data_IF_260077117857
#
_entry.id   IF_260077117857
#
_cell.length_a   1.000
_cell.length_b   1.000
_cell.length_c   1.000
_cell.angle_alpha   90.00
_cell.angle_beta   90.00
_cell.angle_gamma   90.00
#
_symmetry.space_group_name_H-M   'P 1'
#
loop_
_entity.id
_entity.type
_entity.pdbx_description
1 polymer ?
#
# COMPACT_ATOMS: atom_id res chain seq x y z
N UNK A 1 7.19 -7.24 27.45
CA UNK A 1 5.82 -7.79 26.48
C UNK A 1 5.74 -7.22 25.44
N UNK A 2 5.58 -7.30 24.49
CA UNK A 2 5.30 -6.45 22.88
C UNK A 2 3.98 -5.84 22.90
N UNK A 3 3.60 -4.84 23.14
CA UNK A 3 2.84 -4.44 23.05
C UNK A 3 2.26 -4.50 21.49
N UNK A 4 0.94 -4.65 20.76
CA UNK A 4 0.30 -4.79 19.72
C UNK A 4 0.13 -3.08 18.96
N UNK A 5 1.28 -2.58 18.51
CA UNK A 5 1.42 -1.18 17.96
C UNK A 5 1.05 -1.11 17.10
N UNK A 6 0.04 -2.49 16.10
CA UNK A 6 -0.47 -2.11 14.93
C UNK A 6 0.73 -1.23 13.78
N UNK A 7 -0.12 -1.00 12.42
CA UNK A 7 0.41 -0.57 11.69
C UNK A 7 -0.30 1.13 11.12
N UNK A 8 0.55 1.62 10.66
CA UNK A 8 -0.37 2.87 9.70
C UNK A 8 0.47 2.19 8.44
N UNK A 9 -1.48 2.18 7.28
CA UNK A 9 -0.80 2.31 6.04
C UNK A 9 -1.33 3.15 5.29
N UNK A 10 -0.53 3.63 4.31
CA UNK A 10 -1.19 5.16 3.77
C UNK A 10 -0.86 4.93 2.37
N UNK A 11 -2.27 5.32 1.64
CA UNK A 11 -2.11 4.59 0.39
C UNK A 11 -2.41 6.33 -0.61
N UNK A 12 -1.51 6.42 -1.57
CA UNK A 12 -1.96 7.51 -2.58
C UNK A 12 -1.95 7.01 -3.76
N UNK A 13 -3.22 7.11 -4.54
CA UNK A 13 -3.06 6.68 -6.05
C UNK A 13 -3.95 8.02 -6.58
N UNK A 14 -3.19 8.23 -7.68
CA UNK A 14 -2.87 9.35 -8.65
C UNK A 14 -3.13 8.51 -9.94
N UNK A 15 -3.50 9.46 -10.89
CA UNK A 15 -3.19 8.94 -12.49
C UNK A 15 -4.79 8.44 -12.69
N UNK A 16 -4.64 7.86 -13.63
CA UNK A 16 -5.95 7.17 -14.72
C UNK A 16 -6.59 7.78 -15.39
N UNK A 17 -7.33 7.71 -15.64
CA UNK A 17 -8.34 8.84 -16.82
C UNK A 17 -8.58 10.24 -15.89
N UNK A 18 -8.72 11.04 -16.42
CA UNK A 18 -9.05 11.82 -15.62
C UNK A 18 -7.45 12.62 -14.36
N UNK A 19 -6.80 11.83 -14.38
CA UNK A 19 -5.61 12.42 -13.49
C UNK A 19 -5.95 12.83 -11.75
N UNK A 20 -7.02 11.98 -11.32
CA UNK A 20 -7.40 11.99 -9.93
C UNK A 20 -6.74 11.62 -9.11
N UNK A 21 -6.83 12.19 -7.87
CA UNK A 21 -5.91 12.05 -6.99
C UNK A 21 -7.05 11.34 -5.49
N UNK A 22 -6.21 10.18 -5.10
CA UNK A 22 -6.95 10.12 -4.15
C UNK A 22 -6.41 9.33 -2.68
N UNK A 23 -6.84 9.22 -1.82
CA UNK A 23 -6.13 8.91 -0.23
C UNK A 23 -6.50 8.17 0.28
N UNK A 24 -6.19 7.22 1.24
CA UNK A 24 -6.73 7.05 2.41
C UNK A 24 -5.47 6.18 3.35
N UNK A 25 -5.74 6.80 4.79
CA UNK A 25 -5.25 6.18 5.50
C UNK A 25 -5.35 5.35 7.24
N UNK A 26 -4.98 4.55 6.97
CA UNK A 26 -5.43 3.44 7.94
C UNK A 26 -4.35 3.63 9.06
N UNK A 27 -5.09 3.15 10.40
CA UNK A 27 -4.19 2.77 11.56
C UNK A 27 -4.94 1.41 11.56
N UNK A 28 -4.09 0.55 11.75
CA UNK A 28 -4.87 -1.03 12.13
C UNK A 28 -5.65 -0.98 13.34
N UNK A 29 -4.67 -0.12 14.59
CA UNK A 29 -5.09 -0.60 15.31
C UNK A 29 -6.99 -0.04 16.04
N UNK A 30 -7.27 0.77 15.09
CA UNK A 30 -8.60 1.11 14.87
C UNK A 30 -9.75 0.60 14.03
N UNK A 31 -9.32 -0.22 13.33
CA UNK A 31 -10.17 -1.41 12.82
C UNK A 31 -10.65 -2.60 13.77
N UNK A 32 -11.74 -3.10 13.44
CA UNK A 32 -12.46 -4.08 14.11
C UNK A 32 -11.11 -5.23 13.87
N UNK A 33 -11.35 -6.28 14.64
CA UNK A 33 -9.81 -6.98 15.25
C UNK A 33 -10.09 -8.27 13.39
N UNK A 34 -11.55 -8.31 13.14
CA UNK A 34 -11.18 -8.98 12.18
C UNK A 34 -10.81 -8.78 10.90
N UNK A 35 -10.58 -7.73 10.93
CA UNK A 35 -9.98 -6.53 9.73
C UNK A 35 -8.41 -6.23 9.96
N UNK A 36 -8.25 -6.20 11.05
CA UNK A 36 -6.59 -5.72 11.50
C UNK A 36 -6.18 -7.00 10.82
N UNK A 37 -5.91 -7.92 11.44
CA UNK A 37 -4.68 -9.13 11.16
C UNK A 37 -5.03 -9.51 9.59
N UNK A 38 -5.86 -9.36 8.82
CA UNK A 38 -5.59 -9.89 7.47
C UNK A 38 -4.95 -8.80 6.83
N UNK A 39 -4.88 -7.27 7.37
CA UNK A 39 -4.80 -6.64 6.21
C UNK A 39 -2.85 -6.81 6.79
N UNK A 40 -2.72 -6.78 8.16
CA UNK A 40 -1.06 -6.33 8.82
C UNK A 40 -0.41 -7.99 8.07
N UNK A 41 -1.38 -9.23 7.88
CA UNK A 41 -0.94 -10.03 7.39
C UNK A 41 -0.90 -10.11 5.50
N UNK A 42 -0.92 -8.95 5.17
CA UNK A 42 -1.12 -9.12 3.48
C UNK A 42 0.50 -7.67 3.52
N UNK A 43 0.46 -7.18 4.27
CA UNK A 43 1.87 -6.44 4.25
C UNK A 43 2.99 -7.52 5.01
N UNK A 44 2.70 -7.98 5.72
CA UNK A 44 3.80 -9.24 5.73
C UNK A 44 3.96 -10.23 4.75
N UNK A 45 2.91 -10.32 4.36
CA UNK A 45 3.01 -11.56 2.57
C UNK A 45 3.90 -10.79 1.26
N UNK A 46 3.91 -9.76 1.50
CA UNK A 46 4.02 -8.75 0.50
C UNK A 46 5.79 -8.57 0.67
N UNK A 47 6.13 -8.79 1.94
CA UNK A 47 7.60 -8.55 2.05
C UNK A 47 7.59 -6.99 1.82
N UNK A 48 7.00 -6.22 2.49
CA UNK A 48 6.99 -5.16 2.53
C UNK A 48 8.05 -4.22 2.13
N UNK A 49 8.85 -4.45 3.73
CA UNK A 49 9.75 -3.53 3.86
C UNK A 49 11.04 -3.89 3.31
N UNK A 50 11.32 -4.80 2.67
CA UNK A 50 12.48 -4.98 1.44
C UNK A 50 12.11 -4.71 0.02
N UNK A 51 10.66 -4.23 -0.41
CA UNK A 51 10.62 -3.80 -1.57
C UNK A 51 11.41 -2.41 -1.94
N UNK A 52 11.68 -2.26 -3.32
CA UNK A 52 12.22 -0.97 -3.53
C UNK A 52 11.68 0.06 -3.58
N UNK A 53 12.26 1.08 -3.31
CA UNK A 53 11.51 2.33 -3.27
C UNK A 53 10.69 2.88 -4.39
N UNK A 54 11.25 2.28 -5.85
CA UNK A 54 10.59 2.71 -6.61
C UNK A 54 10.43 1.86 -7.42
N UNK A 55 9.48 1.48 -9.11
CA UNK A 55 10.04 0.53 -9.54
C UNK A 55 9.60 0.77 -10.96
N UNK A 56 9.95 0.16 -11.87
CA UNK A 56 10.20 1.01 -13.51
C UNK A 56 8.86 1.76 -13.97
N UNK A 57 9.01 2.45 -14.73
CA UNK A 57 7.68 2.87 -15.04
C UNK A 57 7.42 2.30 -16.09
N UNK A 58 6.03 2.12 -16.85
CA UNK A 58 5.63 1.32 -17.96
C UNK A 58 5.93 2.43 -19.21
N UNK A 59 6.27 2.15 -20.23
CA UNK A 59 6.64 2.64 -21.39
C UNK A 59 5.35 4.00 -21.44
N UNK A 60 5.19 4.60 -23.19
CA UNK A 60 4.47 5.77 -23.16
C UNK A 60 3.29 5.50 -22.92
N UNK A 61 2.36 6.30 -22.93
CA UNK A 61 0.80 6.57 -23.34
C UNK A 61 -0.46 5.90 -22.53
N UNK A 62 -0.11 5.26 -21.28
CA UNK A 62 -1.10 4.76 -21.17
C UNK A 62 -1.93 5.43 -19.92
N UNK A 63 -3.12 5.30 -19.55
CA UNK A 63 -3.55 6.18 -18.54
C UNK A 63 -3.41 4.94 -17.23
N UNK A 64 -2.35 4.58 -16.71
CA UNK A 64 -2.22 3.89 -15.73
C UNK A 64 -2.69 4.56 -14.30
N UNK A 65 -2.66 4.04 -13.36
CA UNK A 65 -3.04 4.78 -11.70
C UNK A 65 -1.15 4.42 -11.21
N UNK A 66 -1.06 4.94 -10.71
CA UNK A 66 0.17 5.44 -9.50
C UNK A 66 -0.51 5.38 -7.92
N UNK A 67 0.65 3.97 -7.34
CA UNK A 67 0.05 4.10 -6.13
C UNK A 67 1.67 4.59 -5.45
N UNK A 68 1.40 5.24 -4.64
CA UNK A 68 2.34 5.49 -3.51
C UNK A 68 1.80 5.21 -2.20
N UNK A 69 2.88 3.79 -1.51
CA UNK A 69 2.17 3.48 -0.28
C UNK A 69 3.13 3.26 0.48
N UNK A 70 2.71 3.80 1.64
CA UNK A 70 3.80 3.84 3.65
C UNK A 70 3.14 3.22 4.11
N UNK A 71 3.70 2.60 4.73
CA UNK A 71 3.88 1.57 6.25
C UNK A 71 4.88 2.24 6.78
N UNK A 72 3.94 1.97 8.06
CA UNK A 72 4.51 2.24 9.54
C UNK A 72 4.56 0.97 10.40
N UNK A 73 5.44 0.46 10.90
CA UNK A 73 5.49 -0.37 11.70
C UNK A 73 6.36 -1.05 12.67
N UNK A 74 6.17 0.66 13.77
CA UNK A 74 6.52 0.65 15.08
C UNK A 74 7.93 1.71 14.45
N UNK A 75 9.15 1.75 14.44
CA UNK A 75 9.97 2.53 14.04
C UNK A 75 10.54 2.40 12.50
N UNK A 76 10.16 1.04 12.08
CA UNK A 76 10.16 0.74 10.61
C UNK A 76 9.09 1.60 9.60
N UNK A 77 9.62 2.24 8.52
CA UNK A 77 8.79 3.18 7.66
C UNK A 77 9.21 2.73 6.25
N UNK A 78 8.86 2.32 5.47
CA UNK A 78 8.89 2.50 3.71
C UNK A 78 7.69 2.85 2.95
N UNK A 79 8.21 3.12 2.35
CA UNK A 79 7.59 4.08 0.77
C UNK A 79 7.81 3.47 -0.12
N UNK A 80 7.07 3.14 -1.13
CA UNK A 80 6.83 2.21 -2.34
C UNK A 80 6.36 3.20 -3.41
N UNK A 81 6.70 3.43 -4.28
CA UNK A 81 6.14 4.13 -5.24
C UNK A 81 6.18 2.89 -6.69
N UNK A 82 4.80 2.81 -7.14
CA UNK A 82 4.40 2.01 -8.40
C UNK A 82 3.55 1.97 -9.26
N UNK A 83 3.79 2.08 -10.40
CA UNK A 83 2.57 1.99 -11.47
C UNK A 83 1.96 0.60 -11.32
N UNK A 84 0.44 0.94 -11.52
CA UNK A 84 -0.50 -0.11 -11.92
C UNK A 84 0.58 -1.54 -12.38
N UNK A 85 0.71 -0.89 -13.75
CA UNK A 85 1.21 -2.45 -14.43
C UNK A 85 2.51 -3.07 -13.77
N UNK A 86 3.33 -2.20 -13.37
CA UNK A 86 4.33 -3.09 -12.66
C UNK A 86 4.56 -3.59 -10.76
N UNK A 87 3.17 -3.15 -10.62
CA UNK A 87 2.71 -4.32 -9.60
C UNK A 87 3.52 -5.48 -8.87
N UNK A 88 4.15 -5.89 -8.55
CA UNK A 88 4.45 -6.70 -8.44
C UNK A 88 3.12 -7.91 -7.36
N UNK A 89 3.62 -9.57 -8.25
CA UNK A 89 2.14 -10.26 -7.98
C UNK A 89 1.88 -10.34 -6.50
N UNK A 90 2.80 -9.97 -5.20
CA UNK A 90 3.09 -10.02 -3.93
C UNK A 90 2.36 -8.59 -3.20
N UNK A 91 2.35 -7.81 -4.31
CA UNK A 91 1.93 -6.23 -3.39
C UNK A 91 0.69 -6.05 -3.83
N UNK A 92 0.00 -6.93 -4.93
CA UNK A 92 -1.56 -6.53 -5.65
C UNK A 92 -2.54 -6.88 -4.40
N UNK A 93 -2.31 -7.82 -3.98
CA UNK A 93 -3.35 -8.24 -2.84
C UNK A 93 -3.50 -7.11 -1.40
N UNK A 94 -2.27 -6.53 -1.29
CA UNK A 94 -2.50 -5.36 -0.34
C UNK A 94 -2.88 -4.49 -0.85
N UNK A 95 -2.51 -3.97 -2.21
CA UNK A 95 -2.97 -2.24 -2.68
C UNK A 95 -4.58 -2.83 -3.13
N UNK A 96 -5.00 -4.00 -3.17
CA UNK A 96 -6.21 -4.19 -3.82
C UNK A 96 -7.52 -3.70 -2.30
N UNK A 97 -6.68 -4.80 -1.29
CA UNK A 97 -7.48 -4.38 -0.24
C UNK A 97 -7.59 -3.17 0.15
N UNK A 98 -6.47 -2.45 0.46
CA UNK A 98 -6.23 -1.11 0.47
C UNK A 98 -7.14 -0.09 -0.27
N UNK A 99 -7.01 -0.10 -1.04
CA UNK A 99 -7.71 0.59 -2.80
C UNK A 99 -9.60 0.42 -1.98
N UNK A 100 -9.88 -0.30 -1.50
CA UNK A 100 -11.50 -0.53 -1.24
C UNK A 100 -12.20 0.50 -0.51
N UNK A 101 -11.00 0.80 0.62
CA UNK A 101 -11.19 2.27 0.98
C UNK A 101 -10.95 3.61 0.75
N UNK A 102 -10.95 3.60 -0.56
CA UNK A 102 -10.33 4.62 -0.66
C UNK A 102 -11.48 5.91 -1.48
#
# INVERSE_FOLDING_TARGET
>A
MTGDRGMIIHLVRSGGFGGMRREVRIETLSLPRGEREPLEGLVRAAGFFSLPEKFPKPGKGADFFTYSITVEDGERRHTVEVSQPSLPDGLRPLIREVSKRL
#
